data_IF_352196503204
#
_entry.id   IF_352196503204
#
_cell.length_a   1.000
_cell.length_b   1.000
_cell.length_c   1.000
_cell.angle_alpha   90.00
_cell.angle_beta   90.00
_cell.angle_gamma   90.00
#
_symmetry.space_group_name_H-M   'P 1'
#
loop_
_entity.id
_entity.type
_entity.pdbx_description
1 polymer ?
#
# COMPACT_ATOMS: atom_id res chain seq x y z
N UNK A 1 -43.62 84.40 6.42
CA UNK A 1 -44.61 83.85 5.80
C UNK A 1 -43.74 82.17 5.30
N UNK A 2 -44.73 80.98 5.41
CA UNK A 2 -44.21 79.83 5.77
C UNK A 2 -43.79 79.33 4.76
N UNK A 3 -42.58 78.52 5.38
CA UNK A 3 -41.98 77.68 5.13
C UNK A 3 -42.02 76.20 5.42
N UNK A 4 -41.92 74.60 4.63
CA UNK A 4 -42.29 73.73 4.79
C UNK A 4 -41.55 73.18 4.26
N UNK A 5 -40.51 72.38 5.71
CA UNK A 5 -39.86 71.41 5.78
C UNK A 5 -39.61 70.30 5.31
N UNK A 6 -38.31 69.85 5.05
CA UNK A 6 -37.13 68.74 5.58
C UNK A 6 -38.09 67.57 5.27
N UNK A 7 -38.19 66.67 4.64
CA UNK A 7 -38.01 65.29 4.59
C UNK A 7 -36.85 64.28 4.51
N UNK A 8 -36.00 64.26 5.16
CA UNK A 8 -34.90 62.94 5.37
C UNK A 8 -34.98 62.13 4.87
N UNK A 9 -34.95 61.56 4.24
CA UNK A 9 -34.46 60.03 3.32
C UNK A 9 -33.91 58.81 4.22
N UNK A 10 -34.10 58.17 5.10
CA UNK A 10 -33.37 57.08 5.40
C UNK A 10 -32.70 55.89 4.47
N UNK A 11 -31.09 55.37 4.61
CA UNK A 11 -30.80 54.84 3.40
C UNK A 11 -31.52 53.03 3.95
N UNK A 12 -31.90 52.21 3.42
CA UNK A 12 -32.52 50.91 3.69
C UNK A 12 -31.29 50.24 3.95
N UNK A 13 -30.99 49.70 4.67
CA UNK A 13 -29.56 48.48 4.96
C UNK A 13 -30.23 47.37 4.47
N UNK A 14 -29.57 46.99 3.34
CA UNK A 14 -29.79 45.70 2.39
C UNK A 14 -28.60 45.07 3.33
N UNK A 15 -29.22 43.53 4.27
CA UNK A 15 -28.68 42.52 4.91
C UNK A 15 -28.01 42.00 4.02
N UNK A 16 -26.96 41.62 3.82
CA UNK A 16 -26.28 40.29 3.04
C UNK A 16 -26.07 39.24 3.75
N UNK A 17 -27.47 38.35 3.74
CA UNK A 17 -27.37 36.73 4.09
C UNK A 17 -26.56 36.14 3.34
N UNK A 18 -24.93 36.00 4.07
CA UNK A 18 -24.56 34.95 3.39
C UNK A 18 -24.99 33.51 3.88
N UNK A 19 -25.53 32.96 2.63
CA UNK A 19 -25.48 31.75 2.70
C UNK A 19 -25.00 30.51 2.62
N UNK A 20 -24.68 30.37 4.22
CA UNK A 20 -23.51 28.63 4.11
C UNK A 20 -24.35 27.57 3.48
N UNK A 21 -23.78 27.47 2.64
CA UNK A 21 -24.33 26.23 1.72
C UNK A 21 -23.56 25.43 2.78
N UNK A 22 -24.12 24.42 3.81
CA UNK A 22 -23.64 23.41 4.00
C UNK A 22 -23.69 22.16 2.62
N UNK A 23 -23.21 21.67 2.43
CA UNK A 23 -23.05 20.47 1.41
C UNK A 23 -23.63 19.28 2.45
N UNK A 24 -24.69 19.53 2.36
CA UNK A 24 -25.64 17.57 2.65
C UNK A 24 -24.89 16.76 1.68
N UNK A 25 -24.46 16.01 1.73
CA UNK A 25 -24.21 14.69 1.11
C UNK A 25 -25.44 14.07 1.50
N UNK A 26 -25.95 13.68 -0.04
CA UNK A 26 -27.36 13.16 0.13
C UNK A 26 -27.13 11.74 0.76
N UNK A 27 -28.52 11.27 0.90
CA UNK A 27 -28.21 9.90 1.50
C UNK A 27 -28.10 9.02 0.49
N UNK A 28 -28.58 9.33 -1.09
CA UNK A 28 -28.32 8.40 -2.04
C UNK A 28 -26.95 8.15 -2.42
N UNK A 29 -25.74 9.26 -1.82
CA UNK A 29 -24.64 9.10 -1.96
C UNK A 29 -23.39 8.47 -1.23
N UNK A 30 -23.90 8.45 -0.25
CA UNK A 30 -23.97 7.15 1.25
C UNK A 30 -24.38 5.99 1.13
N UNK A 31 -24.75 5.80 0.39
CA UNK A 31 -26.01 4.10 0.52
C UNK A 31 -24.71 3.31 -0.91
N UNK A 32 -24.61 4.64 -1.97
CA UNK A 32 -23.92 4.09 -3.10
C UNK A 32 -22.38 3.58 -2.47
N UNK A 33 -21.70 4.57 -2.08
CA UNK A 33 -20.28 4.23 -1.37
C UNK A 33 -20.30 2.98 -0.19
N UNK A 34 -21.74 2.76 0.55
CA UNK A 34 -21.35 1.56 1.32
C UNK A 34 -21.58 0.08 0.67
N UNK A 35 -22.43 0.46 -0.48
CA UNK A 35 -22.74 -0.72 -1.63
C UNK A 35 -21.29 -1.16 -2.26
N UNK A 36 -19.99 0.10 -2.88
CA UNK A 36 -18.73 -0.77 -3.26
C UNK A 36 -18.29 -0.87 -2.23
N UNK A 37 -17.80 -0.14 -1.03
CA UNK A 37 -17.03 -0.30 -0.28
C UNK A 37 -17.20 -1.33 0.86
N UNK A 38 -18.25 -1.45 1.38
CA UNK A 38 -18.62 -2.87 2.09
C UNK A 38 -20.23 -3.41 2.16
N UNK A 39 -20.04 -3.62 0.77
CA UNK A 39 -21.03 -4.67 0.03
C UNK A 39 -21.91 -5.70 1.03
N UNK A 40 -20.86 -6.63 2.22
CA UNK A 40 -21.32 -6.95 3.35
C UNK A 40 -21.68 -6.69 4.81
N UNK A 41 -21.55 -5.21 5.00
CA UNK A 41 -21.70 -4.76 5.96
C UNK A 41 -20.81 -4.36 7.20
N UNK A 42 -19.28 -4.88 6.23
CA UNK A 42 -17.89 -4.64 6.83
C UNK A 42 -17.48 -4.44 5.76
N UNK A 43 -16.34 -3.36 6.21
CA UNK A 43 -15.04 -3.28 4.77
C UNK A 43 -14.20 -4.62 4.89
N UNK A 44 -13.90 -5.02 3.84
CA UNK A 44 -12.81 -6.32 3.40
C UNK A 44 -11.62 -5.48 3.38
N UNK A 45 -10.62 -5.43 4.29
CA UNK A 45 -9.34 -5.38 3.70
C UNK A 45 -8.34 -6.23 3.62
N UNK A 46 -8.10 -6.59 1.90
CA UNK A 46 -6.95 -7.29 1.65
C UNK A 46 -5.51 -7.28 2.30
N UNK A 47 -4.69 -7.78 2.49
CA UNK A 47 -3.47 -7.60 3.48
C UNK A 47 -2.78 -9.02 2.99
N UNK A 48 -1.24 -8.89 2.56
CA UNK A 48 -0.18 -8.94 2.42
C UNK A 48 0.56 -9.38 3.74
N UNK A 49 0.53 -10.84 3.85
CA UNK A 49 1.41 -11.58 5.06
C UNK A 49 2.74 -11.38 4.70
N UNK A 50 3.72 -11.01 5.97
CA UNK A 50 5.65 -11.61 5.72
C UNK A 50 5.77 -11.25 7.13
N UNK A 51 6.75 -12.40 7.32
CA UNK A 51 6.80 -12.29 8.79
C UNK A 51 7.85 -11.20 9.34
N UNK A 52 8.38 -10.64 8.44
CA UNK A 52 9.13 -9.23 9.11
C UNK A 52 8.11 -7.86 9.27
N UNK A 53 7.45 -7.90 8.62
CA UNK A 53 6.47 -6.92 8.71
C UNK A 53 6.81 -5.74 7.29
N UNK A 54 6.30 -4.51 7.66
CA UNK A 54 6.55 -3.33 6.98
C UNK A 54 5.40 -2.43 6.78
N UNK A 55 5.73 -1.31 5.66
CA UNK A 55 4.67 -0.32 5.49
C UNK A 55 3.72 -1.03 4.26
N UNK A 56 4.18 -1.77 3.42
CA UNK A 56 2.91 -2.89 2.76
C UNK A 56 2.70 -3.98 2.95
N UNK A 57 3.73 -4.89 3.91
CA UNK A 57 3.31 -6.33 4.56
C UNK A 57 2.71 -5.51 6.00
N UNK A 58 2.18 -6.76 6.59
CA UNK A 58 1.50 -7.21 7.67
C UNK A 58 1.90 -8.43 8.36
N UNK A 59 1.92 -8.76 9.79
CA UNK A 59 2.56 -9.50 10.24
C UNK A 59 1.04 -10.42 11.25
N UNK A 60 1.24 -11.94 11.57
CA UNK A 60 0.34 -12.66 12.26
C UNK A 60 0.73 -12.29 13.46
N UNK A 61 -0.37 -11.45 14.24
CA UNK A 61 -0.18 -11.68 15.91
C UNK A 61 -0.24 -12.98 16.39
N UNK A 62 0.26 -13.47 18.17
CA UNK A 62 0.34 -14.19 18.95
C UNK A 62 -1.07 -14.53 19.17
N UNK A 63 -1.96 -13.40 19.36
CA UNK A 63 -3.64 -13.02 19.81
C UNK A 63 -4.33 -13.83 18.35
N UNK A 64 -3.72 -14.47 17.09
CA UNK A 64 -4.11 -14.67 16.07
C UNK A 64 -4.89 -13.14 15.01
N UNK A 65 -4.58 -12.19 15.70
CA UNK A 65 -4.76 -10.97 14.72
C UNK A 65 -4.21 -10.62 13.84
N UNK A 66 -3.70 -9.32 13.26
CA UNK A 66 -3.29 -8.55 12.39
C UNK A 66 -2.86 -7.46 12.87
N UNK A 67 -0.89 -7.07 12.40
CA UNK A 67 -0.08 -5.88 12.68
C UNK A 67 0.32 -5.64 11.17
N UNK A 68 -0.16 -4.18 11.11
CA UNK A 68 0.80 -3.60 10.09
C UNK A 68 0.50 -2.33 9.67
N UNK A 69 0.98 -1.74 8.59
CA UNK A 69 0.39 -0.38 8.09
C UNK A 69 -0.89 -0.19 7.65
N UNK A 70 -0.85 -1.30 6.76
CA UNK A 70 -1.97 -1.36 5.91
C UNK A 70 -3.84 -1.57 6.68
N UNK A 71 -2.77 -2.63 8.00
CA UNK A 71 -4.26 -3.28 9.31
C UNK A 71 -4.50 -2.20 9.92
N UNK A 72 -3.56 -0.61 10.06
CA UNK A 72 -3.87 0.25 11.04
C UNK A 72 -4.71 1.54 10.00
N UNK A 73 -3.94 1.63 8.99
CA UNK A 73 -5.05 2.45 7.53
C UNK A 73 -6.46 1.55 7.18
N UNK A 74 -6.52 0.66 7.42
CA UNK A 74 -8.13 -0.41 6.87
C UNK A 74 -9.21 0.08 8.12
N UNK A 75 -8.38 0.05 9.77
CA UNK A 75 -8.92 0.27 10.57
C UNK A 75 -9.16 1.08 10.71
N UNK A 76 -8.77 2.29 10.63
CA UNK A 76 -9.03 3.99 10.40
C UNK A 76 -10.31 4.46 9.10
N UNK A 77 -10.05 3.80 7.98
CA UNK A 77 -11.05 3.45 6.63
C UNK A 77 -12.35 3.20 7.77
N UNK A 78 -12.24 2.26 8.49
CA UNK A 78 -13.17 1.62 8.25
C UNK A 78 -14.33 2.67 9.46
N UNK A 79 -13.54 3.00 10.12
CA UNK A 79 -14.09 3.91 11.50
C UNK A 79 -14.38 5.08 10.94
N UNK A 80 -14.00 5.80 9.66
CA UNK A 80 -14.72 6.60 8.69
C UNK A 80 -15.66 6.26 8.40
N UNK A 81 -15.73 5.07 7.56
CA UNK A 81 -16.71 4.45 6.88
C UNK A 81 -18.46 4.24 7.84
N UNK A 82 -17.93 4.31 9.13
CA UNK A 82 -19.21 3.95 9.90
C UNK A 82 -19.03 2.39 10.23
N UNK A 83 -18.18 1.13 9.72
CA UNK A 83 -18.17 -0.13 9.45
C UNK A 83 -17.31 -1.06 10.36
N UNK A 84 -17.44 -2.17 10.88
CA UNK A 84 -16.66 -3.22 10.81
C UNK A 84 -15.67 -3.19 9.94
N UNK A 85 -14.40 -3.42 10.19
CA UNK A 85 -12.98 -3.54 9.23
C UNK A 85 -13.16 -5.69 9.51
N UNK A 86 -12.83 -6.04 8.10
CA UNK A 86 -12.39 -7.59 7.97
C UNK A 86 -11.26 -7.82 7.46
N UNK A 87 -10.47 -8.48 7.71
CA UNK A 87 -8.81 -8.44 7.33
C UNK A 87 -8.82 -10.14 6.52
N UNK A 88 -8.84 -9.55 5.17
CA UNK A 88 -8.84 -10.95 4.09
C UNK A 88 -6.97 -10.81 3.84
N UNK A 89 -6.65 -12.40 4.43
CA UNK A 89 -5.05 -12.04 4.66
C UNK A 89 -4.70 -13.42 3.08
N UNK A 90 -3.76 -12.85 2.53
CA UNK A 90 -2.92 -13.23 1.59
C UNK A 90 -1.69 -14.10 1.86
N UNK A 91 -0.86 -14.47 1.19
CA UNK A 91 0.86 -14.87 1.22
C UNK A 91 1.79 -13.81 0.76
N UNK A 92 1.03 -13.17 -0.40
CA UNK A 92 1.62 -12.08 -1.38
C UNK A 92 0.86 -11.49 -1.87
N UNK A 93 1.37 -9.96 -2.52
CA UNK A 93 0.31 -9.35 -3.25
C UNK A 93 -0.33 -9.89 -4.71
N UNK A 94 0.20 -10.81 -5.29
CA UNK A 94 -0.40 -11.48 -6.28
C UNK A 94 -1.58 -12.23 -6.24
N UNK A 95 -1.96 -13.06 -5.29
CA UNK A 95 -2.72 -13.68 -4.78
C UNK A 95 -3.81 -12.50 -4.35
N UNK A 96 -3.51 -11.47 -3.81
CA UNK A 96 -4.47 -10.02 -3.42
C UNK A 96 -5.45 -9.78 -5.35
N UNK A 97 -4.69 -9.54 -6.10
CA UNK A 97 -4.89 -9.38 -7.34
C UNK A 97 -5.56 -10.60 -7.97
N UNK A 98 -5.07 -11.85 -8.36
CA UNK A 98 -5.68 -13.16 -8.25
C UNK A 98 -7.08 -12.90 -7.73
N UNK A 99 -7.61 -12.22 -6.54
CA UNK A 99 -8.74 -12.52 -5.88
C UNK A 99 -9.48 -11.22 -6.26
N UNK A 100 -9.70 -10.29 -6.98
CA UNK A 100 -10.14 -9.29 -7.41
C UNK A 100 -11.00 -9.74 -8.30
N UNK A 101 -10.92 -10.85 -9.06
CA UNK A 101 -12.61 -11.14 -10.08
C UNK A 101 -12.99 -11.88 -9.14
N UNK A 102 -12.96 -12.14 -7.38
CA UNK A 102 -13.88 -13.21 -6.69
C UNK A 102 -14.33 -12.47 -5.71
N UNK A 103 -14.36 -10.96 -5.73
CA UNK A 103 -15.00 -9.99 -4.95
C UNK A 103 -14.96 -10.35 -3.16
N UNK A 104 -13.78 -10.87 -3.24
CA UNK A 104 -13.68 -11.52 -1.42
C UNK A 104 -13.10 -10.38 -0.55
N UNK A 105 -12.54 -9.24 -1.18
CA UNK A 105 -12.17 -7.80 -0.72
C UNK A 105 -12.26 -6.51 -1.27
N UNK A 106 -13.03 -5.36 -0.42
CA UNK A 106 -13.13 -4.09 -1.18
C UNK A 106 -12.10 -3.19 -1.05
N UNK A 107 -11.20 -2.98 -0.12
CA UNK A 107 -9.74 -2.21 -0.14
C UNK A 107 -8.37 -2.98 0.05
N UNK A 108 -7.75 -2.51 -0.67
CA UNK A 108 -6.63 -2.99 -0.19
C UNK A 108 -5.02 -1.79 -0.36
N UNK A 109 -3.45 -2.04 0.10
CA UNK A 109 -2.74 -1.23 0.05
C UNK A 109 -1.79 -1.85 -0.92
N UNK A 110 -1.40 -1.85 -2.18
CA UNK A 110 -0.43 -2.60 -2.54
C UNK A 110 0.30 -2.19 -3.68
N UNK A 111 1.82 -2.72 -3.98
CA UNK A 111 2.49 -2.39 -5.05
C UNK A 111 1.88 -1.76 -6.34
N UNK A 112 1.63 -0.91 -7.03
CA UNK A 112 1.22 -0.40 -8.37
C UNK A 112 2.06 -0.77 -9.57
N UNK A 113 1.77 -1.59 -10.33
CA UNK A 113 2.52 -1.34 -11.79
C UNK A 113 1.61 -1.55 -12.63
N UNK A 114 2.15 -1.32 -14.20
CA UNK A 114 0.95 -1.29 -15.37
C UNK A 114 0.16 -2.52 -15.46
N UNK A 115 0.45 -3.77 -15.09
CA UNK A 115 -0.26 -5.11 -15.10
C UNK A 115 -1.56 -5.25 -14.47
N UNK A 116 -1.46 -4.82 -12.91
CA UNK A 116 -2.31 -4.46 -11.80
C UNK A 116 -2.93 -2.87 -12.40
N UNK A 117 -2.86 -2.09 -13.04
CA UNK A 117 -3.85 -1.03 -13.46
C UNK A 117 -4.68 -1.20 -14.11
N UNK A 118 -4.93 -2.02 -15.14
CA UNK A 118 -5.88 -2.89 -15.93
C UNK A 118 -7.03 -3.92 -15.27
N UNK A 119 -6.48 -4.30 -13.97
CA UNK A 119 -7.14 -4.76 -12.98
C UNK A 119 -8.27 -4.38 -11.51
N UNK A 120 -7.35 -3.05 -11.59
CA UNK A 120 -8.04 -2.67 -10.32
C UNK A 120 -7.75 -0.86 -10.63
N UNK A 121 -8.77 -0.21 -9.50
CA UNK A 121 -8.27 1.59 -9.60
C UNK A 121 -7.31 1.70 -7.99
N UNK A 122 -6.26 2.68 -8.54
CA UNK A 122 -5.37 3.00 -7.50
C UNK A 122 -5.91 4.04 -7.36
N UNK A 123 -5.55 4.67 -5.93
CA UNK A 123 -5.48 6.23 -5.73
C UNK A 123 -4.15 6.68 -5.40
N UNK A 124 -4.30 7.56 -4.16
CA UNK A 124 -2.33 8.13 -4.09
C UNK A 124 -1.39 6.97 -3.61
N UNK A 125 -0.43 7.34 -3.66
CA UNK A 125 0.73 6.08 -3.15
C UNK A 125 1.20 6.93 -1.60
N UNK A 126 1.98 6.03 -1.03
CA UNK A 126 1.98 6.26 0.67
C UNK A 126 3.34 5.78 0.51
N UNK A 127 4.03 4.57 -0.02
CA UNK A 127 5.14 4.72 0.39
C UNK A 127 5.68 4.31 -1.37
N UNK A 128 7.49 4.44 -1.20
CA UNK A 128 8.34 4.12 -2.54
C UNK A 128 9.23 3.55 -1.83
N UNK A 129 9.51 2.20 -1.90
CA UNK A 129 10.31 0.91 -1.66
C UNK A 129 11.37 0.50 -2.64
N UNK A 130 12.68 0.86 -2.62
CA UNK A 130 13.40 0.34 -3.01
C UNK A 130 14.00 -1.14 -3.26
N UNK A 131 13.76 -1.79 -4.69
CA UNK A 131 13.35 -3.42 -4.59
C UNK A 131 15.31 -3.72 -5.22
N UNK A 132 15.91 -4.75 -4.38
CA UNK A 132 17.26 -5.14 -4.70
C UNK A 132 17.22 -6.83 -4.27
N UNK A 133 19.12 -7.24 -4.35
CA UNK A 133 19.00 -8.74 -4.05
C UNK A 133 19.47 -8.91 -2.65
N UNK A 134 18.98 -9.87 -1.82
CA UNK A 134 19.95 -10.63 -0.77
C UNK A 134 20.45 -11.64 -1.48
N UNK A 135 21.78 -12.29 -0.65
CA UNK A 135 22.70 -13.02 -1.49
C UNK A 135 22.83 -14.33 -0.53
N UNK A 136 22.70 -15.11 -0.64
CA UNK A 136 23.28 -16.62 0.13
C UNK A 136 24.49 -16.44 1.14
N UNK A 137 24.22 -17.08 2.36
CA UNK A 137 25.73 -17.15 3.01
C UNK A 137 26.80 -17.77 2.01
N UNK A 138 27.82 -16.78 2.61
CA UNK A 138 29.54 -16.65 1.71
C UNK A 138 29.34 -16.55 0.00
N UNK A 139 28.39 -15.95 -0.17
CA UNK A 139 28.41 -15.74 -1.92
C UNK A 139 29.22 -14.86 -2.00
N UNK A 140 30.15 -15.35 -3.25
CA UNK A 140 30.82 -14.39 -4.08
C UNK A 140 30.39 -12.98 -4.80
N UNK A 141 28.84 -13.03 -5.11
CA UNK A 141 28.38 -11.91 -5.81
C UNK A 141 28.47 -10.96 -4.72
N UNK A 142 28.80 -9.29 -5.08
CA UNK A 142 28.86 -8.02 -4.32
C UNK A 142 27.70 -6.87 -4.69
N UNK A 143 27.67 -7.25 -6.15
CA UNK A 143 27.06 -6.61 -7.04
C UNK A 143 26.24 -6.97 -8.00
N UNK A 144 25.55 -6.14 -9.26
CA UNK A 144 24.80 -6.79 -10.03
C UNK A 144 25.41 -7.19 -11.16
N UNK A 145 26.94 -6.76 -11.18
CA UNK A 145 27.28 -7.06 -12.64
C UNK A 145 27.54 -8.74 -12.15
N UNK A 146 28.28 -9.09 -11.19
CA UNK A 146 28.22 -10.36 -10.53
C UNK A 146 26.92 -11.19 -9.90
N UNK A 147 26.09 -10.70 -9.99
CA UNK A 147 24.77 -11.67 -9.75
C UNK A 147 24.36 -11.94 -10.42
N UNK A 148 24.60 -11.10 -12.11
CA UNK A 148 23.72 -11.40 -13.49
C UNK A 148 24.65 -12.23 -14.36
N UNK A 149 24.83 -13.41 -13.99
CA UNK A 149 25.81 -14.04 -14.43
C UNK A 149 25.05 -16.03 -14.91
N UNK A 150 25.22 -16.59 -15.83
CA UNK A 150 24.60 -17.79 -15.95
C UNK A 150 25.09 -19.15 -14.96
N UNK A 151 23.92 -19.23 -14.61
CA UNK A 151 23.94 -20.46 -13.82
C UNK A 151 23.70 -19.78 -12.61
N UNK A 152 23.42 -18.36 -11.94
CA UNK A 152 23.31 -17.86 -11.00
C UNK A 152 21.22 -18.37 -11.05
N UNK A 153 20.98 -18.43 -9.91
CA UNK A 153 19.66 -18.81 -9.50
C UNK A 153 19.00 -18.16 -8.27
N UNK A 154 17.80 -17.07 -9.25
CA UNK A 154 17.66 -16.28 -8.25
C UNK A 154 16.16 -16.52 -8.12
N UNK A 155 15.85 -16.39 -6.71
CA UNK A 155 14.61 -16.46 -6.54
C UNK A 155 13.41 -15.13 -6.20
N UNK A 156 12.03 -15.18 -6.52
CA UNK A 156 11.59 -13.69 -6.42
C UNK A 156 9.80 -14.71 -5.85
N UNK A 157 9.21 -13.81 -5.51
CA UNK A 157 7.70 -14.17 -5.05
C UNK A 157 7.18 -13.98 -6.23
N UNK A 158 5.75 -14.93 -6.37
CA UNK A 158 5.41 -15.10 -7.47
C UNK A 158 4.15 -14.10 -7.96
N UNK A 159 3.89 -13.78 -9.09
CA UNK A 159 3.07 -12.61 -9.51
C UNK A 159 3.29 -11.33 -8.58
N UNK A 160 4.80 -10.48 -8.18
CA UNK A 160 4.97 -9.00 -7.37
C UNK A 160 5.66 -8.46 -8.66
N UNK A 161 5.51 -7.47 -8.39
CA UNK A 161 6.40 -6.41 -9.19
C UNK A 161 7.47 -6.72 -8.67
N UNK A 162 7.86 -7.04 -7.86
CA UNK A 162 9.58 -7.08 -7.74
C UNK A 162 9.89 -8.64 -8.71
N UNK A 163 9.37 -9.44 -8.58
CA UNK A 163 9.94 -10.33 -9.59
C UNK A 163 10.28 -10.11 -10.52
N UNK A 164 8.84 -9.23 -11.80
CA UNK A 164 8.90 -8.59 -12.72
C UNK A 164 9.98 -7.65 -12.76
N UNK A 165 10.06 -7.03 -11.96
CA UNK A 165 11.34 -6.15 -11.77
C UNK A 165 12.64 -7.25 -12.13
N UNK A 166 12.75 -7.87 -11.06
CA UNK A 166 14.20 -8.47 -11.24
C UNK A 166 13.98 -9.61 -12.67
N UNK A 167 13.40 -10.07 -13.18
CA UNK A 167 13.15 -10.73 -14.74
C UNK A 167 13.77 -9.37 -15.92
N UNK A 168 12.59 -8.25 -15.86
CA UNK A 168 13.13 -7.64 -16.60
C UNK A 168 14.83 -6.45 -16.47
N UNK A 169 15.43 -7.03 -15.19
CA UNK A 169 16.44 -6.23 -14.88
C UNK A 169 17.74 -7.26 -15.25
N UNK A 170 17.73 -8.74 -14.91
CA UNK A 170 18.75 -9.85 -15.31
C UNK A 170 18.27 -10.33 -16.19
N UNK A 171 19.62 -10.74 -17.01
CA UNK A 171 19.64 -10.92 -18.55
C UNK A 171 20.46 -12.47 -18.35
N UNK A 172 21.24 -12.62 -17.91
CA UNK A 172 21.96 -13.76 -17.92
C UNK A 172 21.40 -15.02 -16.80
N UNK A 173 21.15 -14.76 -15.35
CA UNK A 173 20.88 -15.33 -14.16
C UNK A 173 19.38 -15.93 -14.51
N UNK A 174 18.85 -16.72 -14.26
CA UNK A 174 17.57 -17.49 -13.66
C UNK A 174 16.83 -16.98 -12.79
N UNK A 175 15.68 -15.84 -12.65
CA UNK A 175 14.71 -16.15 -12.45
C UNK A 175 13.52 -16.65 -12.11
N UNK A 176 13.48 -17.55 -10.37
CA UNK A 176 12.45 -18.73 -10.50
C UNK A 176 11.34 -17.95 -9.10
N UNK A 177 10.24 -18.01 -9.92
CA UNK A 177 9.04 -17.54 -8.72
C UNK A 177 8.38 -18.72 -7.62
N UNK A 178 8.14 -17.85 -6.33
CA UNK A 178 8.12 -19.26 -5.30
C UNK A 178 6.69 -18.82 -4.91
N UNK A 179 5.88 -19.64 -3.73
CA UNK A 179 4.55 -18.71 -3.43
C UNK A 179 5.01 -18.08 -2.54
N UNK A 180 6.18 -18.12 -1.31
CA UNK A 180 6.15 -17.42 0.00
C UNK A 180 7.41 -16.92 0.39
N UNK A 181 7.10 -16.24 1.36
CA UNK A 181 8.66 -15.63 1.52
C UNK A 181 9.34 -16.88 2.60
N UNK A 182 8.17 -17.55 3.42
CA UNK A 182 9.13 -18.61 4.12
C UNK A 182 9.83 -19.88 3.58
N UNK A 183 9.06 -20.20 2.08
CA UNK A 183 10.00 -21.33 0.89
C UNK A 183 11.27 -20.83 0.90
N UNK A 184 10.90 -19.35 0.18
CA UNK A 184 12.46 -18.70 -0.51
C UNK A 184 13.62 -18.42 0.99
N UNK A 185 13.30 -18.00 1.94
CA UNK A 185 14.07 -17.95 3.60
C UNK A 185 14.78 -19.28 3.23
N UNK A 186 13.90 -20.75 3.30
CA UNK A 186 15.05 -21.67 3.47
C UNK A 186 15.96 -22.16 2.35
N UNK A 187 15.45 -21.38 1.12
CA UNK A 187 16.35 -22.62 0.03
C UNK A 187 17.28 -21.49 -0.08
N UNK A 188 17.44 -20.07 0.24
CA UNK A 188 18.49 -19.46 0.42
C UNK A 188 19.55 -19.94 1.81
N UNK A 189 18.91 -20.14 2.92
CA UNK A 189 19.81 -20.73 4.12
C UNK A 189 20.37 -22.07 3.39
N UNK A 190 20.11 -22.99 2.84
CA UNK A 190 20.23 -24.05 2.50
C UNK A 190 21.37 -24.60 1.58
N UNK A 191 21.26 -22.97 1.01
CA UNK A 191 22.01 -22.90 -0.61
C UNK A 191 21.43 -23.13 -1.77
N UNK A 192 20.63 -23.51 -1.97
CA UNK A 192 19.64 -24.29 -3.30
C UNK A 192 19.83 -22.89 -4.64
N UNK A 193 19.39 -21.65 -3.47
CA UNK A 193 19.51 -20.72 -4.31
C UNK A 193 20.59 -19.54 -4.33
N UNK A 194 21.27 -18.74 -4.88
CA UNK A 194 22.04 -17.93 -4.93
C UNK A 194 21.77 -16.60 -4.05
N UNK A 195 20.77 -16.31 -4.74
CA UNK A 195 19.94 -14.54 -3.79
C UNK A 195 18.25 -14.71 -4.22
N UNK A 196 17.76 -13.76 -3.63
CA UNK A 196 16.42 -13.33 -3.44
C UNK A 196 16.22 -11.85 -3.79
N UNK A 197 15.00 -11.69 -4.85
CA UNK A 197 14.75 -10.30 -5.51
C UNK A 197 13.49 -9.70 -4.38
N UNK A 198 13.67 -8.69 -3.48
CA UNK A 198 12.39 -8.47 -2.64
C UNK A 198 12.79 -6.84 -2.22
N UNK A 199 12.01 -6.41 -1.84
CA UNK A 199 12.21 -4.67 -0.98
C UNK A 199 12.93 -4.70 -0.08
N UNK A 200 14.17 -3.79 0.01
CA UNK A 200 14.89 -3.64 1.10
C UNK A 200 15.04 -3.66 2.15
N UNK A 201 13.85 -3.40 2.57
CA UNK A 201 13.58 -3.61 4.31
C UNK A 201 13.24 -4.91 4.58
N UNK A 202 12.50 -5.54 3.89
CA UNK A 202 12.43 -6.86 3.93
C UNK A 202 13.86 -7.70 3.88
N UNK A 203 14.33 -7.81 3.20
CA UNK A 203 16.12 -8.50 2.65
C UNK A 203 17.04 -8.04 4.03
N UNK A 204 16.72 -6.77 4.32
CA UNK A 204 17.34 -6.53 5.64
C UNK A 204 16.75 -7.09 6.69
N UNK A 205 15.63 -7.36 6.95
CA UNK A 205 14.76 -7.94 7.97
C UNK A 205 15.22 -9.44 8.31
N UNK A 206 15.53 -9.94 7.01
CA UNK A 206 15.80 -11.53 6.36
C UNK A 206 17.27 -11.45 6.82
N UNK A 207 18.21 -10.48 6.61
CA UNK A 207 19.79 -10.64 6.67
C UNK A 207 19.96 -10.78 8.19
N UNK A 208 18.88 -9.88 9.15
CA UNK A 208 19.39 -10.10 10.11
C UNK A 208 19.18 -11.91 11.21
N UNK A 209 17.88 -11.83 10.42
CA UNK A 209 17.67 -13.55 10.96
C UNK A 209 18.86 -14.99 10.06
N UNK A 210 19.26 -14.31 8.79
CA UNK A 210 20.03 -15.77 8.39
C UNK A 210 21.60 -14.98 8.34
N UNK A 211 22.43 -15.44 9.35
CA UNK A 211 23.22 -15.05 9.30
C UNK A 211 24.47 -15.11 7.71
N UNK A 212 25.77 -14.19 7.66
CA UNK A 212 26.19 -14.70 6.16
C UNK A 212 25.83 -14.10 5.22
N UNK A 213 24.32 -13.97 5.30
CA UNK A 213 23.65 -13.28 4.06
C UNK A 213 24.14 -11.75 3.52
N UNK A 214 23.81 -11.28 2.77
CA UNK A 214 24.33 -10.04 2.26
C UNK A 214 23.45 -9.38 1.76
N UNK A 215 22.85 -8.08 2.03
CA UNK A 215 22.21 -7.51 0.84
C UNK A 215 22.53 -6.40 -0.09
N UNK A 216 22.35 -6.22 -1.32
CA UNK A 216 23.11 -5.63 -2.55
C UNK A 216 22.54 -3.96 -2.25
N UNK A 217 23.89 -3.52 -2.37
CA UNK A 217 23.72 -1.80 -2.08
C UNK A 217 22.37 -1.11 -3.05
N UNK A 218 23.17 -1.85 -4.37
CA UNK A 218 22.23 -1.42 -5.55
C UNK A 218 20.68 -1.76 -5.91
N UNK A 219 19.98 -0.68 -6.07
CA UNK A 219 18.09 -0.77 -6.32
C UNK A 219 17.98 -1.25 -7.58
N UNK A 220 17.83 -1.47 -8.48
CA UNK A 220 17.19 -2.24 -9.72
C UNK A 220 15.88 -1.51 -9.93
N UNK A 221 14.81 -1.11 -8.88
CA UNK A 221 13.62 -0.90 -9.47
C UNK A 221 12.88 -0.20 -8.23
N UNK A 222 12.69 1.25 -7.92
CA UNK A 222 11.38 1.31 -7.17
C UNK A 222 10.15 0.77 -7.21
N UNK A 223 9.85 0.87 -6.51
CA UNK A 223 8.18 -0.38 -6.26
C UNK A 223 7.55 0.72 -5.20
N UNK A 224 6.20 1.44 -6.08
CA UNK A 224 4.72 2.40 -5.34
C UNK A 224 4.13 1.19 -4.79
N UNK A 225 3.83 1.77 -3.27
CA UNK A 225 2.32 0.96 -2.68
C UNK A 225 1.35 2.20 -2.46
N UNK A 226 0.17 2.00 -3.24
CA UNK A 226 -0.75 3.34 -3.42
C UNK A 226 -2.35 2.14 -2.61
N UNK A 227 -3.53 3.16 -2.40
CA UNK A 227 -4.35 2.40 -1.88
C UNK A 227 -4.93 2.08 -3.18
N UNK A 228 -5.81 1.12 -3.64
CA UNK A 228 -6.53 0.47 -4.55
C UNK A 228 -7.90 -0.76 -4.17
N UNK A 229 -8.72 -0.15 -5.13
CA UNK A 229 -10.02 -1.00 -4.80
C UNK A 229 -10.48 -1.79 -5.80
N UNK A 230 -11.17 -2.77 -6.29
CA UNK A 230 -12.01 -3.82 -7.68
C UNK A 230 -12.34 -2.31 -8.31
N UNK A 231 -12.37 -2.47 -9.71
CA UNK A 231 -12.85 -2.00 -10.59
C UNK A 231 -14.10 -1.71 -11.14
N UNK A 232 -14.65 -0.42 -11.44
CA UNK A 232 -15.38 0.31 -11.88
C UNK A 232 -16.50 0.32 -10.69
N UNK A 233 -15.79 1.07 -9.26
CA UNK A 233 -16.10 1.56 -8.01
C UNK A 233 -15.67 2.38 -7.63
N UNK A 234 -16.38 3.45 -8.39
CA UNK A 234 -15.85 5.25 -8.79
C UNK A 234 -15.88 5.98 -7.37
N UNK A 235 -16.83 5.56 -6.33
CA UNK A 235 -17.14 6.19 -5.19
C UNK A 235 -16.19 5.76 -4.30
N UNK A 236 -15.71 4.13 -3.84
CA UNK A 236 -15.25 3.52 -3.13
C UNK A 236 -13.69 4.27 -3.45
N UNK A 237 -12.97 4.26 -4.88
CA UNK A 237 -12.03 4.72 -4.80
C UNK A 237 -11.83 6.13 -4.91
N UNK A 238 -12.60 6.97 -4.91
CA UNK A 238 -12.88 8.52 -4.35
C UNK A 238 -12.82 8.56 -2.79
N UNK A 239 -13.65 7.86 -1.84
CA UNK A 239 -13.55 8.12 -0.71
C UNK A 239 -11.75 7.29 -0.35
N UNK A 240 -11.47 6.27 -0.75
CA UNK A 240 -9.86 5.69 -0.18
C UNK A 240 -8.91 6.50 -0.97
N UNK A 241 -8.91 7.48 -1.80
CA UNK A 241 -8.25 8.49 -2.21
C UNK A 241 -8.33 9.47 -1.25
N UNK A 242 -9.72 10.23 -0.74
CA UNK A 242 -9.72 11.31 -0.07
C UNK A 242 -8.51 10.75 1.49
N UNK A 243 -9.53 9.57 1.98
CA UNK A 243 -8.76 8.88 3.18
C UNK A 243 -7.31 9.24 3.34
N UNK A 244 -7.03 8.07 2.46
CA UNK A 244 -5.36 8.33 2.48
C UNK A 244 -4.11 9.67 2.03
N UNK A 245 -4.79 10.55 1.15
CA UNK A 245 -4.02 12.01 1.31
C UNK A 245 -4.55 12.43 2.58
N UNK A 246 -5.88 12.52 3.48
CA UNK A 246 -5.79 13.25 5.09
C UNK A 246 -4.90 12.49 5.54
N UNK A 247 -4.68 10.60 6.12
CA UNK A 247 -3.79 10.02 6.65
C UNK A 247 -2.43 10.73 6.54
N UNK A 248 -1.79 10.79 5.51
CA UNK A 248 -0.55 11.56 4.97
C UNK A 248 -0.67 12.84 5.65
N UNK A 249 -1.35 14.00 5.54
CA UNK A 249 -1.37 14.87 5.98
C UNK A 249 -1.72 15.26 7.41
N UNK A 250 -2.48 14.75 8.20
CA UNK A 250 -2.96 14.77 9.53
C UNK A 250 -2.09 14.03 10.20
N UNK A 251 -1.01 13.31 10.20
CA UNK A 251 -0.53 12.60 10.90
C UNK A 251 -0.95 11.35 10.76
N UNK A 252 -1.98 10.78 10.28
CA UNK A 252 -2.28 9.19 10.49
C UNK A 252 -1.54 8.28 10.27
N UNK A 253 -1.06 8.35 8.45
CA UNK A 253 -0.42 7.40 8.34
C UNK A 253 0.94 7.11 9.21
N UNK A 254 1.72 8.69 9.42
CA UNK A 254 2.88 8.71 10.29
C UNK A 254 2.95 7.96 11.65
N UNK A 255 1.66 8.12 12.35
CA UNK A 255 1.15 7.04 13.44
C UNK A 255 1.32 5.52 13.46
N UNK A 256 0.66 5.31 12.31
CA UNK A 256 0.67 3.93 11.36
C UNK A 256 2.14 3.34 11.34
N UNK A 257 3.31 3.97 10.56
CA UNK A 257 4.24 3.82 10.48
C UNK A 257 4.87 3.72 12.00
N UNK A 258 4.69 4.31 12.95
CA UNK A 258 5.36 4.19 14.84
C UNK A 258 4.94 3.25 15.60
N UNK A 259 3.66 3.08 15.20
CA UNK A 259 3.03 1.89 15.98
C UNK A 259 3.50 0.67 15.16
N UNK A 260 4.02 0.31 14.15
CA UNK A 260 4.55 -0.52 13.36
C UNK A 260 6.30 -0.69 13.26
N UNK A 261 6.70 -0.32 14.43
CA UNK A 261 8.17 -0.08 14.10
C UNK A 261 8.61 0.67 13.30
N UNK A 262 8.34 1.76 12.46
CA UNK A 262 8.87 2.07 11.44
C UNK A 262 9.23 3.27 11.76
N UNK A 263 9.69 3.90 12.75
CA UNK A 263 9.56 5.34 13.93
C UNK A 263 10.62 6.39 12.55
N UNK A 264 11.56 5.35 11.71
CA UNK A 264 13.12 6.08 11.19
C UNK A 264 12.94 6.09 9.89
N UNK A 265 11.91 5.19 9.39
CA UNK A 265 11.24 4.78 8.17
C UNK A 265 10.60 6.32 7.68
N UNK A 266 11.34 7.05 6.64
CA UNK A 266 10.92 8.43 5.85
C UNK A 266 9.61 7.68 5.39
N UNK A 267 8.23 8.33 5.03
CA UNK A 267 7.26 8.55 4.15
C UNK A 267 7.51 8.91 2.65
N UNK A 268 7.40 8.53 2.02
CA UNK A 268 7.86 8.44 0.48
C UNK A 268 6.73 8.24 -0.17
N UNK A 269 6.01 9.17 -1.05
CA UNK A 269 5.07 9.19 -1.87
C UNK A 269 5.66 9.59 -3.12
N UNK A 270 6.79 9.97 -3.67
CA UNK A 270 6.63 10.49 -4.79
C UNK A 270 8.51 9.21 -5.14
N UNK A 271 8.77 8.50 -6.40
CA UNK A 271 9.40 8.45 -6.91
C UNK A 271 11.03 9.62 -6.81
N UNK A 272 12.31 8.98 -7.13
CA UNK A 272 13.14 9.77 -7.56
C UNK A 272 13.37 10.01 -8.84
#
# INVERSE_FOLDING_TARGET
>A
MFNPSLFKSLPALAGLILGIASMMTTPASADALKDELAPTGKLRVAIAISPAGGAFWSTKTESGGYAGVPVDLGKEMAAQLGVPVEYVAHNNSGQIVDAVSKGTWDVTFLPKDPEREGKMSFGPIYEVADATYIVKPGSAVTNFQTLDQAGIKVAAVNNTTTMRGAIAHLKNAKVTGYQTYDEIAGLLTSGEIDAFALSRDQLNAMSKKIPGTRVLDETFKQTVTAVAVPPNHPQALAFAARFLTEAITNGTLRKAYDSNGLKDTPIRTQTK
#
